data_IF_501533260325
#
_entry.id   IF_501533260325
#
_cell.length_a   1.000
_cell.length_b   1.000
_cell.length_c   1.000
_cell.angle_alpha   90.00
_cell.angle_beta   90.00
_cell.angle_gamma   90.00
#
_symmetry.space_group_name_H-M   'P 1'
#
loop_
_entity.id
_entity.type
_entity.pdbx_description
1 polymer ?
#
# COMPACT_ATOMS: atom_id res chain seq x y z
N UNK A 1 14.69 -24.97 3.96
CA UNK A 1 14.29 -25.71 2.77
C UNK A 1 13.01 -26.51 3.45
N UNK A 2 13.21 -26.90 4.71
CA UNK A 2 12.17 -27.57 5.34
C UNK A 2 10.52 -27.27 5.14
N UNK A 3 10.29 -25.79 6.10
CA UNK A 3 9.18 -25.40 6.09
C UNK A 3 8.59 -25.10 4.75
N UNK A 4 9.17 -24.80 3.29
CA UNK A 4 9.19 -24.54 1.88
C UNK A 4 8.62 -25.56 1.06
N UNK A 5 9.02 -26.77 1.66
CA UNK A 5 8.59 -28.44 1.05
C UNK A 5 7.25 -28.88 1.65
N UNK A 6 7.45 -28.24 2.81
CA UNK A 6 6.36 -28.87 3.30
C UNK A 6 4.58 -27.69 3.39
N UNK A 7 5.33 -26.39 2.82
CA UNK A 7 4.07 -25.47 2.26
C UNK A 7 3.78 -25.45 0.58
N UNK A 8 4.65 -26.57 0.04
CA UNK A 8 4.57 -26.53 -1.52
C UNK A 8 4.81 -25.62 -2.29
N UNK A 9 5.65 -24.49 -1.37
CA UNK A 9 6.92 -23.71 -2.30
C UNK A 9 7.78 -23.65 -2.88
N UNK A 10 8.48 -24.66 -2.44
CA UNK A 10 9.23 -25.48 -3.12
C UNK A 10 9.32 -25.98 -4.05
N UNK A 11 8.33 -26.85 -4.30
CA UNK A 11 8.03 -27.29 -5.76
C UNK A 11 8.12 -26.52 -6.68
N UNK A 12 6.99 -25.38 -6.25
CA UNK A 12 6.30 -24.75 -7.72
C UNK A 12 7.35 -23.17 -7.57
N UNK A 13 8.42 -22.94 -6.62
CA UNK A 13 9.05 -21.81 -6.12
C UNK A 13 10.08 -21.59 -6.17
N UNK A 14 10.60 -22.80 -6.08
CA UNK A 14 12.40 -22.94 -5.41
C UNK A 14 13.84 -22.26 -6.83
N UNK A 15 13.07 -22.17 -8.10
CA UNK A 15 14.11 -21.52 -8.98
C UNK A 15 14.34 -20.01 -9.25
N UNK A 16 12.56 -19.95 -8.29
CA UNK A 16 12.42 -18.27 -7.88
C UNK A 16 13.15 -17.60 -6.44
N UNK A 17 13.75 -18.86 -5.93
CA UNK A 17 13.80 -18.18 -4.16
C UNK A 17 15.49 -18.18 -4.47
N UNK A 18 15.65 -17.36 -3.60
CA UNK A 18 17.38 -17.17 -2.96
C UNK A 18 18.09 -18.29 -2.16
N UNK A 19 19.01 -18.99 -1.81
CA UNK A 19 18.87 -19.66 -0.55
C UNK A 19 20.47 -19.91 -0.48
N UNK A 20 20.42 -19.94 0.72
CA UNK A 20 21.90 -20.36 1.50
C UNK A 20 21.90 -21.30 2.34
N UNK A 21 23.11 -21.66 2.78
CA UNK A 21 23.71 -22.91 3.96
C UNK A 21 24.47 -22.20 4.79
N UNK A 22 24.18 -22.90 6.14
CA UNK A 22 24.83 -22.70 7.58
C UNK A 22 24.63 -24.16 8.26
N UNK A 23 25.78 -24.53 8.60
CA UNK A 23 25.38 -25.29 9.80
C UNK A 23 24.81 -26.86 9.40
N UNK A 24 25.05 -27.19 8.50
CA UNK A 24 24.91 -28.06 7.34
C UNK A 24 22.99 -28.71 7.26
N UNK A 25 22.58 -26.86 6.88
CA UNK A 25 21.24 -26.74 7.00
C UNK A 25 21.10 -26.13 5.62
N UNK A 26 20.30 -26.07 4.98
CA UNK A 26 19.34 -25.51 3.87
C UNK A 26 18.99 -24.57 4.30
N UNK A 27 19.14 -23.20 3.89
CA UNK A 27 18.17 -22.14 4.43
C UNK A 27 17.63 -21.50 2.94
N UNK A 28 16.43 -20.59 3.05
CA UNK A 28 15.81 -19.84 1.62
C UNK A 28 15.32 -18.66 2.42
N UNK A 29 15.96 -17.46 1.87
CA UNK A 29 15.09 -16.26 1.78
C UNK A 29 13.60 -16.21 1.64
N UNK A 30 12.86 -15.11 2.32
CA UNK A 30 11.28 -15.33 2.15
C UNK A 30 11.25 -14.92 1.12
N UNK A 31 10.28 -15.97 0.35
CA UNK A 31 9.98 -15.12 -0.95
C UNK A 31 8.64 -14.03 -1.05
N UNK A 32 7.87 -14.96 0.29
CA UNK A 32 6.52 -14.84 0.97
C UNK A 32 6.46 -14.76 2.35
N UNK A 33 5.19 -14.18 2.86
CA UNK A 33 5.00 -14.24 4.68
C UNK A 33 3.95 -15.29 4.54
N UNK A 34 3.37 -15.74 3.95
CA UNK A 34 2.08 -17.25 4.07
C UNK A 34 2.39 -18.14 5.17
N UNK A 35 4.27 -18.54 4.79
CA UNK A 35 4.10 -20.00 5.51
C UNK A 35 4.68 -19.35 7.11
N UNK A 36 5.15 -18.16 7.19
CA UNK A 36 5.04 -17.74 8.61
C UNK A 36 4.76 -17.56 9.09
N UNK A 37 3.75 -16.60 8.41
CA UNK A 37 2.37 -16.49 9.33
C UNK A 37 1.15 -17.81 9.80
N UNK A 38 1.65 -18.11 8.96
CA UNK A 38 0.99 -19.87 9.44
C UNK A 38 1.46 -20.33 10.51
N UNK A 39 2.56 -19.97 10.65
CA UNK A 39 3.68 -20.47 12.48
C UNK A 39 3.29 -19.82 13.41
N UNK A 40 2.88 -18.41 13.16
CA UNK A 40 2.33 -17.87 14.37
C UNK A 40 0.83 -18.53 14.56
N UNK A 41 -0.05 -18.21 13.67
CA UNK A 41 -1.33 -19.09 13.99
C UNK A 41 -1.02 -20.38 15.01
N UNK A 42 -0.04 -20.66 14.40
CA UNK A 42 -0.23 -22.19 15.84
C UNK A 42 0.66 -22.03 16.52
N UNK A 43 0.98 -21.30 16.95
CA UNK A 43 1.62 -20.71 18.30
C UNK A 43 0.17 -20.49 19.12
N UNK A 44 -0.10 -21.59 20.18
CA UNK A 44 -1.30 -22.07 21.11
C UNK A 44 -2.53 -22.63 20.30
N UNK A 45 -3.17 -23.04 21.30
CA UNK A 45 -4.87 -23.47 20.73
C UNK A 45 -5.66 -22.11 20.25
N UNK A 46 -6.02 -22.76 18.94
CA UNK A 46 -7.26 -21.74 18.63
C UNK A 46 -9.00 -22.14 18.79
N UNK A 47 -9.96 -20.93 19.36
CA UNK A 47 -11.22 -21.62 19.25
C UNK A 47 -11.87 -20.99 18.07
N UNK A 48 -12.76 -21.30 17.50
CA UNK A 48 -14.08 -20.83 16.40
C UNK A 48 -13.57 -19.20 17.05
N UNK A 49 -14.43 -18.80 17.94
CA UNK A 49 -14.67 -17.22 18.85
C UNK A 49 -13.83 -16.56 18.49
N UNK A 50 -12.86 -16.95 18.17
CA UNK A 50 -11.23 -16.11 17.69
C UNK A 50 -11.19 -16.12 16.89
N UNK A 51 -12.04 -16.54 15.92
CA UNK A 51 -11.88 -16.27 14.67
C UNK A 51 -13.04 -15.29 14.25
N UNK A 52 -12.56 -14.22 13.21
CA UNK A 52 -11.52 -13.94 12.20
C UNK A 52 -10.21 -13.57 13.06
N UNK A 53 -9.17 -14.32 12.73
CA UNK A 53 -7.92 -14.01 13.04
C UNK A 53 -7.12 -13.11 12.30
N UNK A 54 -6.51 -11.76 12.17
CA UNK A 54 -5.96 -11.32 10.84
C UNK A 54 -4.26 -10.88 11.51
N UNK A 55 -3.56 -11.10 10.73
CA UNK A 55 -2.01 -11.62 10.74
C UNK A 55 -1.50 -10.28 9.61
N UNK A 56 -0.86 -9.03 9.92
CA UNK A 56 -0.56 -8.08 9.00
C UNK A 56 1.15 -7.80 9.26
N UNK A 57 1.60 -7.59 8.00
CA UNK A 57 3.26 -7.46 8.10
C UNK A 57 3.85 -6.90 6.68
N UNK A 58 4.27 -5.56 7.19
CA UNK A 58 5.61 -5.22 6.07
C UNK A 58 6.08 -6.06 5.88
N UNK A 59 5.87 -7.69 5.32
CA UNK A 59 6.93 -8.22 5.01
C UNK A 59 8.30 -8.13 3.73
N UNK A 60 9.35 -7.52 4.31
CA UNK A 60 10.25 -8.03 2.62
C UNK A 60 10.46 -9.41 2.85
N UNK A 61 10.35 -9.70 1.34
CA UNK A 61 10.67 -10.69 0.87
C UNK A 61 11.84 -10.38 -0.63
N UNK A 62 12.20 -11.29 -0.86
CA UNK A 62 13.02 -11.87 -2.26
C UNK A 62 12.53 -12.68 -3.10
N UNK A 63 12.81 -12.64 -4.45
CA UNK A 63 12.36 -13.17 -5.32
C UNK A 63 13.58 -13.53 -6.39
N UNK A 64 14.05 -14.19 -6.66
CA UNK A 64 15.22 -14.45 -7.83
C UNK A 64 14.87 -14.12 -9.46
N UNK A 65 14.17 -13.04 -9.62
CA UNK A 65 13.77 -12.62 -10.59
C UNK A 65 14.96 -12.61 -12.15
N UNK A 66 14.58 -12.59 -13.10
CA UNK A 66 15.64 -12.80 -13.86
C UNK A 66 16.23 -11.47 -14.09
N UNK A 67 17.31 -11.15 -14.21
CA UNK A 67 18.16 -9.83 -14.39
C UNK A 67 17.56 -8.76 -15.79
N UNK A 68 17.21 -9.50 -16.52
CA UNK A 68 16.75 -8.94 -17.68
C UNK A 68 14.97 -8.43 -17.49
N UNK A 69 14.37 -9.08 -16.54
CA UNK A 69 13.33 -8.79 -16.19
C UNK A 69 13.02 -7.58 -15.40
N UNK A 70 14.35 -6.56 -14.62
CA UNK A 70 14.25 -5.97 -13.41
C UNK A 70 13.82 -4.37 -14.49
N UNK A 71 13.11 -3.56 -13.60
CA UNK A 71 12.86 -2.45 -13.98
C UNK A 71 12.76 -1.73 -13.10
N UNK A 72 13.46 -0.63 -12.78
CA UNK A 72 13.44 0.84 -11.47
C UNK A 72 13.19 0.21 -10.38
N UNK A 73 12.17 0.73 -9.92
CA UNK A 73 11.36 0.25 -8.33
C UNK A 73 10.35 -0.60 -8.60
N UNK A 74 9.53 -0.47 -10.09
CA UNK A 74 8.61 -1.64 -10.95
C UNK A 74 8.18 -2.67 -10.68
N UNK A 75 9.60 -3.38 -11.15
CA UNK A 75 9.92 -4.74 -10.68
C UNK A 75 11.75 -5.12 -10.48
N UNK A 76 11.39 -5.79 -8.90
CA UNK A 76 12.54 -5.56 -8.13
C UNK A 76 12.84 -7.22 -7.78
N UNK A 77 13.84 -7.34 -7.36
CA UNK A 77 14.34 -8.75 -6.54
C UNK A 77 13.67 -8.50 -5.13
N UNK A 78 14.26 -7.40 -4.36
CA UNK A 78 13.74 -7.30 -3.04
C UNK A 78 12.72 -6.42 -2.94
N UNK A 79 11.71 -6.88 -2.29
CA UNK A 79 10.35 -5.49 -1.59
C UNK A 79 9.49 -6.10 -0.50
N UNK A 80 8.97 -4.67 -0.37
CA UNK A 80 7.98 -5.09 0.98
C UNK A 80 6.62 -4.96 0.44
N UNK A 81 5.70 -5.61 1.23
CA UNK A 81 4.34 -5.37 0.77
C UNK A 81 3.49 -5.17 2.26
N UNK A 82 2.64 -4.54 2.02
CA UNK A 82 1.17 -4.76 2.89
C UNK A 82 0.40 -5.70 2.95
N UNK A 83 1.38 -6.84 3.20
CA UNK A 83 0.76 -8.27 3.20
C UNK A 83 -0.08 -8.71 4.11
N UNK A 84 -1.15 -9.49 4.36
CA UNK A 84 -1.61 -10.16 5.84
C UNK A 84 -2.25 -10.93 5.12
N UNK A 85 -2.28 -12.05 6.46
CA UNK A 85 -3.34 -13.35 6.11
C UNK A 85 -4.44 -13.14 7.26
N UNK A 86 -5.90 -13.35 6.92
CA UNK A 86 -6.96 -13.53 7.31
C UNK A 86 -7.37 -14.85 7.64
N UNK A 87 -7.07 -15.62 8.86
CA UNK A 87 -7.85 -17.23 9.23
C UNK A 87 -9.12 -16.73 10.12
N UNK A 88 -10.10 -17.46 8.85
CA UNK A 88 -11.36 -17.09 9.47
C UNK A 88 -12.50 -18.84 9.08
N UNK A 89 -13.34 -18.78 9.60
CA UNK A 89 -14.27 -20.07 8.94
C UNK A 89 -14.91 -20.10 8.24
N UNK A 90 -15.50 -20.91 7.03
CA UNK A 90 -15.91 -21.19 5.76
C UNK A 90 -17.26 -19.85 5.40
N UNK A 91 -17.69 -19.86 6.82
CA UNK A 91 -18.88 -19.48 6.99
C UNK A 91 -18.54 -17.40 7.08
N UNK A 92 -17.23 -17.35 7.62
CA UNK A 92 -17.23 -16.04 7.58
C UNK A 92 -16.29 -15.51 6.19
N UNK A 93 -15.69 -16.13 5.30
CA UNK A 93 -15.22 -15.88 4.17
C UNK A 93 -15.88 -14.68 3.59
N UNK A 94 -17.50 -14.39 3.15
CA UNK A 94 -17.50 -13.68 2.42
C UNK A 94 -17.58 -12.39 3.14
N UNK A 95 -18.01 -12.46 4.44
CA UNK A 95 -17.64 -10.79 5.57
C UNK A 95 -16.81 -10.25 4.99
N UNK A 96 -15.37 -11.09 5.17
CA UNK A 96 -14.44 -10.65 5.69
C UNK A 96 -14.04 -10.19 3.97
N UNK A 97 -14.21 -11.20 2.93
CA UNK A 97 -13.97 -10.47 1.89
C UNK A 97 -14.50 -8.86 1.40
N UNK A 98 -15.52 -9.32 1.72
CA UNK A 98 -16.88 -7.65 1.46
C UNK A 98 -16.00 -6.48 2.31
N UNK A 99 -15.05 -6.84 3.80
CA UNK A 99 -15.05 -5.61 4.70
C UNK A 99 -13.72 -5.61 3.72
N UNK A 100 -12.52 -5.96 3.08
CA UNK A 100 -11.31 -6.14 2.38
C UNK A 100 -11.69 -5.41 1.79
N UNK A 101 -12.64 -6.00 0.65
CA UNK A 101 -12.81 -5.06 -0.61
C UNK A 101 -13.16 -3.17 -0.21
N UNK A 102 -14.07 -3.33 0.22
CA UNK A 102 -14.51 -2.02 1.11
C UNK A 102 -13.58 -1.48 1.31
N UNK A 103 -12.09 -1.85 2.67
CA UNK A 103 -10.71 -1.11 2.69
C UNK A 103 -10.42 -0.69 1.84
N UNK A 104 -9.93 -1.74 0.60
CA UNK A 104 -9.50 -1.31 -0.52
C UNK A 104 -9.62 -0.62 -0.84
N UNK A 105 -10.83 -0.22 -1.76
CA UNK A 105 -11.67 1.03 -2.55
C UNK A 105 -11.58 2.37 -1.29
N UNK A 106 -11.70 2.61 -0.35
CA UNK A 106 -11.48 3.36 0.79
C UNK A 106 -9.94 3.85 0.57
N UNK A 107 -8.78 2.85 0.42
CA UNK A 107 -7.69 3.33 0.39
C UNK A 107 -7.25 3.82 -0.85
N UNK A 108 -7.68 3.22 -1.81
CA UNK A 108 -7.34 3.65 -3.70
C UNK A 108 -7.75 5.24 -3.58
N UNK A 109 -9.45 5.78 -2.79
CA UNK A 109 -9.76 6.78 -3.27
C UNK A 109 -8.86 7.48 -2.37
N UNK A 110 -7.89 6.98 -1.00
CA UNK A 110 -7.13 8.21 -0.31
C UNK A 110 -5.93 8.65 -1.04
N UNK A 111 -5.56 7.73 -2.18
CA UNK A 111 -4.71 7.66 -2.73
C UNK A 111 -4.88 8.20 -4.15
N UNK A 112 -6.58 9.44 -4.43
CA UNK A 112 -6.27 9.46 -5.45
C UNK A 112 -7.08 8.54 -6.52
N UNK A 113 -7.37 7.27 -7.07
CA UNK A 113 -7.83 6.65 -7.51
C UNK A 113 -8.73 6.21 -7.35
N UNK A 114 -9.76 6.81 -8.22
CA UNK A 114 -11.19 6.50 -8.56
C UNK A 114 -11.54 5.04 -9.94
N UNK A 115 -10.72 4.85 -10.29
CA UNK A 115 -11.32 4.57 -11.71
C UNK A 115 -10.45 2.51 -11.16
N UNK A 116 -10.47 2.45 -10.74
CA UNK A 116 -10.22 0.74 -10.21
C UNK A 116 -11.23 -0.21 -10.95
N UNK A 117 -10.27 -1.27 -11.54
CA UNK A 117 -10.64 -2.43 -12.28
C UNK A 117 -10.64 -3.30 -11.56
N UNK A 118 -11.45 -4.30 -11.18
CA UNK A 118 -11.21 -5.47 -10.58
C UNK A 118 -11.86 -6.55 -11.20
N UNK A 119 -10.94 -7.79 -11.24
CA UNK A 119 -11.09 -9.31 -12.03
C UNK A 119 -11.08 -9.95 -10.51
N UNK A 120 -12.43 -11.00 -11.03
CA UNK A 120 -12.35 -12.07 -10.35
C UNK A 120 -11.73 -13.54 -11.30
N UNK A 121 -10.53 -14.01 -10.75
CA UNK A 121 -9.78 -15.06 -11.33
C UNK A 121 -10.86 -16.64 -10.91
N UNK A 122 -11.20 -17.18 -11.91
CA UNK A 122 -11.79 -18.76 -11.63
C UNK A 122 -10.52 -19.69 -11.82
N UNK A 123 -11.17 -21.30 -11.43
CA UNK A 123 -10.36 -21.94 -11.31
C UNK A 123 -9.46 -22.70 -12.33
N UNK A 124 -8.00 -22.78 -12.12
CA UNK A 124 -7.45 -23.27 -13.32
C UNK A 124 -7.87 -25.19 -13.51
N UNK A 125 -6.94 -25.29 -14.99
CA UNK A 125 -7.02 -26.73 -15.10
C UNK A 125 -6.95 -27.23 -14.31
N UNK A 126 -5.18 -26.90 -13.57
CA UNK A 126 -4.26 -27.64 -12.79
C UNK A 126 -4.58 -27.04 -11.18
N UNK A 127 -5.52 -27.59 -10.35
CA UNK A 127 -6.14 -27.07 -9.53
C UNK A 127 -5.84 -28.19 -8.00
N UNK A 128 -5.69 -27.89 -6.82
CA UNK A 128 -6.40 -28.36 -5.78
C UNK A 128 -7.46 -28.45 -4.78
N UNK A 129 -7.73 -29.15 -4.42
CA UNK A 129 -9.23 -29.12 -3.30
C UNK A 129 -10.34 -29.70 -4.70
N UNK A 130 -11.82 -30.55 -4.02
CA UNK A 130 -13.20 -30.79 -4.63
C UNK A 130 -13.57 -29.41 -5.42
N UNK A 131 -14.33 -30.29 -6.35
CA UNK A 131 -15.35 -28.74 -7.24
C UNK A 131 -16.34 -28.38 -6.41
N UNK A 132 -16.40 -28.48 -5.27
CA UNK A 132 -17.36 -28.34 -4.06
C UNK A 132 -16.58 -27.06 -3.43
N UNK A 133 -15.54 -27.12 -2.93
CA UNK A 133 -14.65 -25.97 -2.66
C UNK A 133 -14.52 -25.58 -3.35
N UNK A 134 -14.38 -25.25 -4.60
CA UNK A 134 -13.95 -24.06 -5.88
C UNK A 134 -15.35 -23.42 -6.02
N UNK A 135 -16.26 -24.20 -5.98
CA UNK A 135 -17.65 -23.75 -6.23
C UNK A 135 -18.13 -22.84 -5.53
N UNK A 136 -18.09 -22.84 -3.97
CA UNK A 136 -17.96 -22.35 -2.93
C UNK A 136 -17.48 -21.20 -2.60
N UNK A 137 -16.08 -21.31 -2.46
CA UNK A 137 -15.22 -20.43 -3.18
C UNK A 137 -15.30 -19.38 -3.99
N UNK A 138 -15.63 -19.46 -5.32
CA UNK A 138 -15.93 -18.59 -6.15
C UNK A 138 -17.61 -17.36 -5.93
N UNK A 139 -18.06 -18.87 -5.61
CA UNK A 139 -19.40 -18.07 -5.43
C UNK A 139 -19.46 -16.85 -3.65
N UNK A 140 -18.39 -17.47 -3.07
CA UNK A 140 -18.14 -16.33 -1.61
C UNK A 140 -17.38 -14.94 -2.30
N UNK A 141 -16.13 -15.12 -3.22
CA UNK A 141 -16.25 -14.26 -4.37
C UNK A 141 -17.02 -13.27 -4.54
N UNK A 142 -17.56 -14.09 -5.50
CA UNK A 142 -18.59 -13.32 -6.09
C UNK A 142 -19.82 -12.29 -5.56
N UNK A 143 -19.90 -13.07 -4.53
CA UNK A 143 -21.32 -12.28 -3.65
C UNK A 143 -20.71 -11.31 -2.85
N UNK A 144 -19.37 -11.16 -2.77
CA UNK A 144 -18.58 -10.47 -1.89
C UNK A 144 -18.93 -9.17 -2.65
N UNK A 145 -18.41 -9.41 -4.44
CA UNK A 145 -18.26 -8.12 -5.00
C UNK A 145 -19.57 -7.35 -5.60
N UNK A 146 -20.38 -8.56 -5.49
CA UNK A 146 -22.35 -8.11 -5.78
C UNK A 146 -22.92 -7.29 -4.65
N UNK A 147 -22.65 -7.47 -3.56
CA UNK A 147 -22.95 -6.91 -2.29
C UNK A 147 -22.04 -5.70 -1.97
N UNK A 148 -20.84 -5.44 -2.73
CA UNK A 148 -19.71 -4.12 -3.12
C UNK A 148 -21.13 -3.03 -4.03
N UNK A 149 -21.60 -3.73 -4.88
CA UNK A 149 -22.23 -2.91 -5.94
C UNK A 149 -21.06 -2.70 -6.92
N UNK A 150 -19.90 -3.44 -6.82
CA UNK A 150 -18.82 -3.07 -8.00
C UNK A 150 -18.85 -3.54 -9.33
N UNK A 151 -18.67 -3.14 -10.16
CA UNK A 151 -18.44 -4.09 -11.32
C UNK A 151 -16.79 -4.46 -11.67
N UNK A 152 -16.92 -6.05 -12.43
CA UNK A 152 -15.92 -6.52 -12.55
C UNK A 152 -15.59 -7.57 -13.51
N UNK A 153 -14.52 -7.85 -14.09
CA UNK A 153 -14.57 -9.05 -15.37
C UNK A 153 -13.89 -10.29 -14.94
N UNK A 154 -14.44 -11.30 -14.82
CA UNK A 154 -14.30 -12.88 -15.11
C UNK A 154 -13.11 -13.60 -15.16
N UNK A 155 -12.06 -13.85 -14.97
CA UNK A 155 -10.80 -14.34 -15.99
C UNK A 155 -11.28 -15.88 -15.42
N UNK A 156 -11.89 -16.77 -16.61
CA UNK A 156 -11.76 -18.03 -16.58
C UNK A 156 -10.21 -18.61 -16.41
N UNK A 157 -10.13 -19.37 -15.43
CA UNK A 157 -8.88 -20.05 -15.40
C UNK A 157 -7.45 -19.93 -15.58
N UNK A 158 -7.57 -17.90 -14.50
CA UNK A 158 -6.56 -17.44 -13.75
C UNK A 158 -6.18 -17.85 -12.42
N UNK A 159 -7.21 -18.22 -11.81
CA UNK A 159 -7.26 -18.55 -10.15
C UNK A 159 -5.71 -19.30 -10.24
N UNK A 160 -5.05 -19.06 -8.47
CA UNK A 160 -4.29 -19.80 -8.41
C UNK A 160 -4.29 -21.38 -8.23
N UNK A 161 -3.27 -22.00 -8.05
CA UNK A 161 -3.81 -23.33 -7.99
C UNK A 161 -4.39 -23.87 -6.94
N UNK A 162 -4.06 -23.44 -5.71
CA UNK A 162 -5.11 -23.37 -4.14
C UNK A 162 -6.10 -22.44 -4.03
N UNK A 163 -6.94 -21.11 -4.90
CA UNK A 163 -8.39 -21.10 -4.30
C UNK A 163 -8.19 -19.80 -5.86
N UNK A 164 -9.73 -19.64 -5.87
CA UNK A 164 -10.04 -17.88 -6.79
C UNK A 164 -9.60 -16.68 -5.77
N UNK A 165 -8.98 -15.48 -7.00
CA UNK A 165 -8.79 -14.04 -6.37
C UNK A 165 -9.24 -12.59 -7.14
N UNK A 166 -9.48 -11.75 -6.42
CA UNK A 166 -9.77 -10.79 -6.96
C UNK A 166 -8.82 -9.68 -7.03
N UNK A 167 -8.59 -9.71 -7.94
CA UNK A 167 -7.47 -8.71 -8.66
C UNK A 167 -8.07 -7.42 -8.43
N UNK A 168 -7.33 -6.16 -8.34
CA UNK A 168 -7.55 -4.52 -8.29
C UNK A 168 -6.44 -4.35 -9.07
N UNK A 169 -7.02 -3.69 -10.01
CA UNK A 169 -6.09 -3.02 -10.88
C UNK A 169 -5.98 -1.30 -10.97
N UNK A 170 -4.85 -0.41 -11.02
CA UNK A 170 -5.47 0.96 -11.29
C UNK A 170 -4.72 1.37 -12.42
N UNK A 171 -5.32 2.43 -13.04
CA UNK A 171 -4.68 2.67 -14.24
C UNK A 171 -3.98 4.96 -13.80
N UNK A 172 -2.93 4.13 -14.26
CA UNK A 172 -1.78 5.55 -14.00
C UNK A 172 -1.97 6.74 -15.01
N UNK A 173 -1.99 8.00 -15.47
CA UNK A 173 -1.91 8.88 -16.04
C UNK A 173 -1.45 8.71 -17.69
N UNK A 174 -1.23 7.62 -17.83
CA UNK A 174 -0.90 7.47 -19.31
C UNK A 174 -1.88 5.86 -19.63
N UNK A 175 -2.69 5.80 -18.85
CA UNK A 175 -3.81 5.06 -19.14
C UNK A 175 -3.10 3.65 -19.19
N UNK A 176 -2.08 3.03 -18.67
CA UNK A 176 -1.35 1.85 -18.26
C UNK A 176 -1.75 0.79 -17.56
N UNK A 177 -2.21 -0.20 -17.27
CA UNK A 177 -3.20 -1.23 -15.83
C UNK A 177 -2.37 -1.89 -15.46
N UNK A 178 -1.77 -1.42 -14.28
CA UNK A 178 -1.15 -1.76 -12.77
C UNK A 178 -1.91 -2.91 -12.14
N UNK A 179 -1.83 -4.33 -11.73
CA UNK A 179 -2.24 -4.89 -11.16
C UNK A 179 -1.49 -4.45 -9.68
N UNK A 180 -2.61 -3.66 -8.50
CA UNK A 180 -2.01 -3.70 -7.22
C UNK A 180 -2.49 -4.60 -6.33
N UNK A 181 -3.35 -4.19 -5.51
CA UNK A 181 -4.46 -5.08 -4.78
C UNK A 181 -4.55 -6.96 -5.44
N UNK A 182 -4.67 -7.34 -3.96
CA UNK A 182 -5.72 -8.95 -4.74
C UNK A 182 -6.01 -9.14 -3.03
N UNK A 183 -6.88 -10.02 -3.63
CA UNK A 183 -7.65 -11.04 -2.36
C UNK A 183 -7.58 -12.55 -2.67
N UNK A 184 -7.10 -13.21 -2.38
CA UNK A 184 -7.23 -14.58 -2.73
C UNK A 184 -7.49 -15.89 -1.67
N UNK A 185 -8.17 -16.64 -1.98
CA UNK A 185 -8.77 -17.59 -1.08
C UNK A 185 -7.65 -18.28 -1.26
N UNK A 186 -7.27 -19.14 0.11
CA UNK A 186 -6.58 -20.31 0.65
C UNK A 186 -6.97 -21.45 1.18
N UNK A 187 -7.30 -22.76 0.89
CA UNK A 187 -8.31 -23.83 1.62
C UNK A 187 -6.96 -25.00 2.00
N UNK A 188 -5.95 -24.50 1.18
CA UNK A 188 -4.62 -25.75 0.82
C UNK A 188 -3.25 -25.75 2.01
N UNK A 189 -2.85 -24.29 1.86
CA UNK A 189 -1.71 -23.86 3.16
C UNK A 189 -1.79 -24.26 4.74
N UNK A 190 -2.99 -23.91 4.90
CA UNK A 190 -3.59 -24.13 6.45
C UNK A 190 -3.66 -25.62 7.03
N UNK A 191 -4.00 -26.69 5.81
CA UNK A 191 -3.81 -27.85 5.95
C UNK A 191 -2.52 -28.76 5.88
N UNK A 192 -1.83 -27.99 4.82
CA UNK A 192 -0.36 -27.81 4.35
C UNK A 192 1.02 -27.73 5.72
N UNK A 193 0.50 -27.05 6.39
CA UNK A 193 1.14 -26.64 7.82
C UNK A 193 0.27 -26.93 9.03
N UNK A 194 -0.78 -27.74 8.98
CA UNK A 194 -0.92 -28.12 10.31
C UNK A 194 -1.72 -26.78 11.13
N UNK A 195 -2.74 -25.99 10.83
CA UNK A 195 -3.00 -24.82 11.18
C UNK A 195 -4.62 -25.21 11.35
N UNK A 196 -4.87 -25.25 12.82
CA UNK A 196 -6.51 -26.19 13.27
C UNK A 196 -6.78 -24.95 14.42
N UNK A 197 -7.97 -25.15 14.47
CA UNK A 197 -9.04 -24.34 15.43
C UNK A 197 -9.93 -25.56 16.11
N UNK A 198 -10.83 -24.92 17.46
CA UNK A 198 -11.66 -26.10 18.22
C UNK A 198 -12.85 -25.54 17.44
N UNK A 199 -13.87 -25.97 16.67
CA UNK A 199 -15.21 -25.79 16.71
C UNK A 199 -16.29 -25.81 17.52
N UNK A 200 -17.20 -25.03 17.21
CA UNK A 200 -18.71 -25.19 18.16
C UNK A 200 -19.00 -26.53 18.57
N UNK A 201 -18.90 -28.24 17.89
CA UNK A 201 -18.95 -29.07 18.31
C UNK A 201 -17.87 -29.43 18.94
N UNK A 202 -16.55 -28.79 19.21
CA UNK A 202 -15.45 -29.33 19.61
C UNK A 202 -14.46 -30.35 19.35
N UNK A 203 -14.82 -30.03 17.19
CA UNK A 203 -14.25 -30.83 16.57
C UNK A 203 -12.73 -30.00 16.15
N UNK A 204 -11.86 -30.64 15.69
CA UNK A 204 -10.66 -30.21 15.03
C UNK A 204 -11.15 -29.74 13.47
N UNK A 205 -10.87 -27.97 13.01
CA UNK A 205 -10.95 -27.84 12.12
C UNK A 205 -9.98 -27.15 11.22
N UNK A 206 -9.69 -27.16 10.22
CA UNK A 206 -8.57 -25.97 9.52
C UNK A 206 -9.41 -24.98 8.66
N UNK A 207 -8.84 -23.51 9.52
CA UNK A 207 -9.24 -22.15 8.72
C UNK A 207 -9.35 -22.41 7.92
N UNK A 208 -10.04 -21.47 6.50
CA UNK A 208 -10.05 -20.55 5.41
C UNK A 208 -8.68 -19.77 6.03
N UNK A 209 -7.58 -19.72 4.59
CA UNK A 209 -6.72 -18.46 4.64
C UNK A 209 -6.92 -17.28 3.65
N UNK A 210 -7.07 -15.75 4.05
CA UNK A 210 -7.57 -15.00 2.70
C UNK A 210 -5.91 -14.36 2.59
N UNK A 211 -5.43 -14.46 1.72
CA UNK A 211 -4.30 -13.98 1.32
C UNK A 211 -4.64 -12.41 0.59
N UNK A 212 -3.88 -11.25 1.14
CA UNK A 212 -4.44 -9.79 0.98
C UNK A 212 -2.96 -8.85 1.01
N UNK A 213 -3.51 -7.99 -0.35
CA UNK A 213 -2.04 -7.08 -0.30
C UNK A 213 -3.39 -5.92 -0.71
N UNK A 214 -3.20 -4.62 -0.34
CA UNK A 214 -3.66 -3.55 -0.55
C UNK A 214 -3.12 -2.61 -1.95
N UNK A 215 -1.82 -2.13 -1.47
CA UNK A 215 -1.07 -1.66 -2.49
C UNK A 215 -0.30 -2.20 -2.82
N UNK A 216 0.22 -3.72 -2.59
CA UNK A 216 0.94 -4.39 -3.01
C UNK A 216 2.59 -4.40 -2.82
N UNK A 217 3.29 -4.30 -3.65
CA UNK A 217 4.89 -3.90 -2.89
C UNK A 217 5.01 -2.32 -2.87
N UNK A 218 5.25 -2.07 -1.78
CA UNK A 218 5.43 -0.34 -1.84
C UNK A 218 6.05 0.10 -2.76
N UNK A 219 7.26 -1.01 -3.14
CA UNK A 219 8.61 -0.30 -4.08
C UNK A 219 7.78 0.29 -5.48
N UNK A 220 7.02 -0.52 -6.03
CA UNK A 220 5.54 -0.68 -7.37
C UNK A 220 5.02 0.43 -7.16
N UNK A 221 3.94 0.22 -6.00
CA UNK A 221 3.14 1.45 -5.51
C UNK A 221 3.56 2.93 -5.89
N UNK A 222 5.17 3.27 -4.79
CA UNK A 222 5.60 4.40 -4.90
C UNK A 222 5.69 4.07 -6.37
N UNK A 223 6.44 3.79 -7.91
CA UNK A 223 6.32 3.85 -8.82
C UNK A 223 4.81 4.34 -9.00
N UNK A 224 4.29 3.18 -9.58
CA UNK A 224 2.59 3.74 -9.65
C UNK A 224 2.15 5.20 -8.97
N UNK A 225 2.22 5.82 -7.94
CA UNK A 225 2.18 7.18 -7.59
C UNK A 225 2.86 8.23 -8.09
N UNK A 226 4.43 7.94 -8.22
CA UNK A 226 5.28 9.02 -9.18
C UNK A 226 4.45 9.30 -10.69
N UNK A 227 4.11 8.45 -11.13
CA UNK A 227 3.84 8.10 -12.61
C UNK A 227 2.30 9.01 -12.80
N UNK A 228 1.27 8.37 -11.83
CA UNK A 228 0.12 8.95 -11.65
C UNK A 228 -0.10 10.65 -11.28
N UNK A 229 1.01 10.48 -10.40
CA UNK A 229 0.97 12.38 -10.11
C UNK A 229 1.92 12.94 -10.95
N UNK A 230 2.55 12.23 -11.77
CA UNK A 230 3.73 12.92 -12.83
C UNK A 230 4.57 13.82 -11.73
N UNK A 231 4.82 13.14 -10.57
CA UNK A 231 5.99 13.67 -9.40
C UNK A 231 5.24 14.74 -8.52
N UNK A 232 3.99 15.34 -8.86
CA UNK A 232 3.25 16.27 -8.74
C UNK A 232 2.21 15.97 -7.40
N UNK A 233 3.01 15.38 -5.81
CA UNK A 233 2.36 14.38 -5.25
C UNK A 233 1.32 15.34 -4.32
N UNK A 234 0.17 14.85 -3.97
CA UNK A 234 -0.37 15.45 -2.94
C UNK A 234 0.35 16.03 -1.87
N UNK A 235 -0.05 17.27 -1.15
CA UNK A 235 0.43 17.63 0.18
C UNK A 235 0.56 16.42 0.94
N UNK A 236 -0.12 15.76 1.31
CA UNK A 236 -0.01 14.43 2.27
C UNK A 236 1.11 13.48 2.03
N UNK A 237 1.56 13.12 0.84
CA UNK A 237 2.14 12.13 0.29
C UNK A 237 3.86 13.24 -0.33
N UNK A 238 3.95 14.84 -0.03
CA UNK A 238 4.98 15.51 -0.39
C UNK A 238 5.95 15.44 0.08
N UNK A 239 7.51 14.40 -0.61
CA UNK A 239 8.34 14.74 0.53
C UNK A 239 8.63 15.91 0.95
N UNK A 240 8.76 17.02 0.81
CA UNK A 240 8.55 18.16 0.84
C UNK A 240 7.33 19.34 0.83
N UNK A 241 6.49 19.47 1.69
CA UNK A 241 5.53 20.25 1.99
C UNK A 241 5.18 21.47 1.33
N UNK A 242 6.45 21.99 2.36
CA UNK A 242 6.24 23.50 2.04
C UNK A 242 8.02 23.88 1.80
N UNK A 243 8.36 25.25 1.74
CA UNK A 243 9.96 25.69 1.41
C UNK A 243 9.79 26.93 2.11
N UNK A 244 10.55 27.26 2.76
CA UNK A 244 10.54 28.77 3.38
C UNK A 244 11.65 29.62 2.97
N UNK A 245 11.43 30.59 2.48
CA UNK A 245 12.46 31.97 1.66
C UNK A 245 12.57 32.97 2.27
N UNK A 246 13.37 33.17 2.35
CA UNK A 246 13.51 34.67 2.73
C UNK A 246 14.29 35.33 1.45
N UNK A 247 13.88 36.58 1.36
CA UNK A 247 14.38 37.81 0.23
C UNK A 247 15.99 38.52 0.61
N UNK A 248 16.14 38.58 1.96
CA UNK A 248 17.06 39.43 1.83
C UNK A 248 18.12 37.99 3.64
N UNK A 249 18.67 38.15 3.75
CA UNK A 249 19.34 37.71 5.15
C UNK A 249 19.04 38.46 6.41
N UNK A 250 18.17 39.58 6.19
CA UNK A 250 17.36 39.84 7.82
C UNK A 250 16.14 38.74 8.06
N UNK A 251 15.80 38.16 7.16
CA UNK A 251 14.75 37.42 7.63
C UNK A 251 14.76 36.02 7.68
N UNK A 252 16.03 36.04 8.05
CA UNK A 252 16.14 34.12 7.84
C UNK A 252 16.43 33.60 9.64
N UNK A 253 16.37 34.68 10.69
CA UNK A 253 15.66 34.28 11.70
C UNK A 253 14.57 33.95 11.43
N UNK A 254 13.20 34.52 10.80
CA UNK A 254 12.01 34.56 10.90
C UNK A 254 11.76 33.28 10.24
N UNK A 255 12.86 32.95 9.01
CA UNK A 255 12.08 32.12 8.46
C UNK A 255 12.52 30.80 8.89
N UNK A 256 13.96 30.47 9.50
CA UNK A 256 14.23 29.72 10.58
C UNK A 256 12.80 29.26 11.25
N UNK A 257 12.35 30.20 12.25
CA UNK A 257 11.15 30.31 12.91
C UNK A 257 10.15 29.43 12.63
N UNK A 258 9.55 30.31 11.41
CA UNK A 258 8.31 29.46 10.32
C UNK A 258 8.54 28.12 10.41
N UNK A 259 9.99 28.01 10.21
CA UNK A 259 10.17 26.12 9.43
C UNK A 259 10.43 25.21 10.80
N UNK A 260 10.52 26.00 11.95
CA UNK A 260 10.65 25.28 13.60
C UNK A 260 8.95 24.96 13.77
N UNK A 261 7.98 25.96 13.77
CA UNK A 261 6.26 25.74 13.57
C UNK A 261 5.29 24.97 13.23
N UNK A 262 6.17 24.75 11.52
CA UNK A 262 5.76 23.89 10.73
C UNK A 262 5.96 22.39 11.26
N UNK A 263 6.92 22.39 11.15
CA UNK A 263 7.50 20.82 11.35
C UNK A 263 7.46 19.62 13.23
N UNK A 264 7.69 21.38 14.41
CA UNK A 264 6.82 20.67 15.49
C UNK A 264 5.00 20.73 15.40
N UNK A 265 4.31 21.20 14.30
CA UNK A 265 3.13 20.90 13.83
C UNK A 265 2.90 19.58 13.02
N UNK A 266 3.85 18.87 12.85
CA UNK A 266 3.93 17.25 11.91
C UNK A 266 3.70 17.95 10.43
N UNK A 267 4.22 18.76 10.16
CA UNK A 267 4.17 19.50 8.73
C UNK A 267 5.78 19.37 8.10
N UNK A 268 6.59 18.44 7.13
CA UNK A 268 7.95 18.18 6.24
C UNK A 268 7.61 20.13 5.80
N UNK A 269 8.72 20.78 6.52
CA UNK A 269 8.97 21.89 6.03
C UNK A 269 10.63 22.20 6.03
N UNK A 270 10.87 23.36 5.01
CA UNK A 270 12.27 23.37 5.28
C UNK A 270 12.71 25.07 4.82
N UNK A 271 13.83 25.34 5.09
CA UNK A 271 13.86 26.99 4.48
C UNK A 271 14.96 26.72 3.45
N UNK A 272 14.84 27.74 2.49
CA UNK A 272 16.05 27.87 1.79
C UNK A 272 16.87 29.08 2.05
N UNK A 273 17.64 29.63 3.04
CA UNK A 273 18.60 30.58 2.94
C UNK A 273 19.74 30.72 2.32
N UNK A 274 20.17 30.25 0.93
CA UNK A 274 21.00 30.83 0.75
C UNK A 274 21.22 31.89 -0.09
N UNK A 275 22.28 32.85 0.04
CA UNK A 275 21.92 33.95 -1.19
C UNK A 275 22.02 33.92 -2.31
N UNK A 276 20.63 33.80 -2.72
CA UNK A 276 20.17 33.30 -4.33
C UNK A 276 18.98 34.24 -4.51
N UNK A 277 18.76 34.73 -5.54
CA UNK A 277 17.65 35.69 -6.07
C UNK A 277 16.47 34.97 -5.13
N UNK A 278 15.54 35.57 -5.06
CA UNK A 278 14.25 35.24 -4.90
C UNK A 278 13.49 34.28 -5.99
N UNK A 279 13.49 34.87 -6.99
CA UNK A 279 13.39 34.03 -8.40
C UNK A 279 13.75 32.99 -8.84
N UNK A 280 14.98 32.96 -8.41
CA UNK A 280 15.62 31.75 -8.83
C UNK A 280 15.42 30.28 -7.52
N UNK A 281 15.20 30.67 -6.56
CA UNK A 281 14.80 29.85 -5.46
C UNK A 281 13.25 29.00 -5.56
N UNK A 282 12.33 30.61 -5.98
CA UNK A 282 10.99 29.94 -6.72
C UNK A 282 11.15 29.00 -7.97
N UNK A 283 11.73 29.48 -8.64
CA UNK A 283 11.99 28.60 -9.84
C UNK A 283 12.11 26.80 -9.23
N UNK A 284 13.65 26.90 -8.48
CA UNK A 284 14.13 25.34 -8.38
C UNK A 284 13.21 24.66 -7.48
N UNK A 285 12.46 25.27 -6.43
CA UNK A 285 11.31 24.62 -5.57
C UNK A 285 10.08 24.52 -6.42
N UNK A 286 9.55 25.15 -7.68
CA UNK A 286 8.33 24.83 -8.38
C UNK A 286 9.15 23.75 -9.37
N UNK A 287 10.47 23.61 -9.80
CA UNK A 287 10.79 22.67 -10.73
C UNK A 287 10.54 21.04 -9.47
N UNK A 288 11.25 21.09 -8.35
CA UNK A 288 10.66 20.39 -7.92
C UNK A 288 9.39 19.58 -6.72
N UNK A 289 8.79 20.58 -7.83
CA UNK A 289 7.03 20.36 -7.70
C UNK A 289 6.32 20.30 -6.41
N UNK A 290 7.24 21.26 -5.36
CA UNK A 290 7.02 20.85 -3.82
C UNK A 290 5.60 21.63 -3.35
N UNK A 291 4.43 21.50 -3.00
CA UNK A 291 3.34 22.12 -2.87
C UNK A 291 3.20 23.36 -2.79
N UNK A 292 3.59 24.33 -1.44
CA UNK A 292 3.63 25.21 -0.98
C UNK A 292 5.07 25.57 -0.78
N UNK A 293 5.28 27.44 -1.30
CA UNK A 293 6.41 28.40 -1.42
C UNK A 293 5.69 29.46 -0.55
N UNK A 294 6.73 29.46 0.34
CA UNK A 294 6.53 30.03 1.27
C UNK A 294 7.41 31.84 1.55
N UNK A 295 7.53 32.38 1.14
CA UNK A 295 8.37 33.78 0.55
C UNK A 295 8.19 35.52 1.98
N UNK A 296 9.35 35.35 2.28
CA UNK A 296 9.16 36.05 3.51
C UNK A 296 10.23 37.34 3.18
N UNK A 297 9.43 38.67 3.45
CA UNK A 297 10.19 39.96 2.86
C UNK A 297 9.97 40.86 4.46
N UNK A 298 10.38 42.07 4.42
CA UNK A 298 10.32 42.63 5.77
C UNK A 298 9.22 43.20 6.05
N UNK A 299 8.06 43.18 5.15
CA UNK A 299 6.77 43.33 5.49
C UNK A 299 5.91 42.18 6.23
N UNK A 300 6.56 40.81 6.15
CA UNK A 300 5.83 38.86 6.45
C UNK A 300 6.53 39.51 7.97
N UNK A 301 7.80 39.89 8.07
CA UNK A 301 8.72 39.82 9.24
C UNK A 301 8.11 40.62 10.32
N UNK A 302 7.49 42.00 9.34
CA UNK A 302 6.55 42.88 10.48
C UNK A 302 5.28 42.45 10.48
N UNK A 303 4.65 42.01 10.38
CA UNK A 303 3.35 41.36 10.44
C UNK A 303 3.44 40.06 11.18
N UNK A 304 4.36 39.16 10.98
CA UNK A 304 3.85 37.94 11.67
C UNK A 304 3.71 36.92 10.80
N UNK A 305 3.86 37.29 9.22
CA UNK A 305 2.54 36.52 7.79
C UNK A 305 3.47 36.08 7.57
N UNK A 306 3.24 35.04 6.21
CA UNK A 306 4.37 34.33 5.09
C UNK A 306 3.21 34.65 3.94
N UNK A 307 4.01 35.00 2.89
CA UNK A 307 3.49 35.24 1.21
C UNK A 307 3.26 33.74 1.04
N UNK A 308 2.20 33.11 0.98
CA UNK A 308 1.90 31.79 -0.25
C UNK A 308 1.77 31.65 -1.50
N UNK A 309 2.41 30.95 -2.04
CA UNK A 309 2.28 31.03 -3.51
C UNK A 309 2.56 29.26 -3.59
N UNK A 310 1.29 28.97 -4.16
CA UNK A 310 1.28 27.08 -4.52
C UNK A 310 1.88 26.27 -5.58
N UNK A 311 2.48 25.73 -6.13
CA UNK A 311 3.38 25.44 -7.05
C UNK A 311 3.02 25.38 -8.63
N UNK A 312 1.32 25.55 -8.72
CA UNK A 312 0.77 25.74 -10.35
C UNK A 312 0.81 27.27 -10.44
N UNK A 313 1.45 28.01 -9.17
CA UNK A 313 1.21 29.14 -9.35
C UNK A 313 0.67 30.30 -8.70
N UNK A 314 -0.09 29.62 -8.37
CA UNK A 314 -1.53 30.87 -7.45
C UNK A 314 -0.27 31.72 -6.53
N UNK A 315 -1.22 32.39 -6.44
CA UNK A 315 -0.80 33.75 -5.32
C UNK A 315 -1.92 33.52 -4.40
N UNK A 316 -1.65 32.99 -3.06
CA UNK A 316 -2.89 32.98 -1.97
C UNK A 316 -2.80 34.27 -1.28
N UNK A 317 -1.84 34.95 -1.66
CA UNK A 317 -1.56 36.16 -0.38
C UNK A 317 -0.93 36.19 1.11
N UNK A 318 -0.69 37.22 1.81
CA UNK A 318 0.57 36.62 2.93
C UNK A 318 -0.97 36.44 4.24
N UNK A 319 -0.49 35.63 4.83
CA UNK A 319 -1.51 35.25 6.48
C UNK A 319 -0.21 34.84 7.28
N UNK A 320 -0.72 34.99 8.00
CA UNK A 320 0.14 34.32 9.60
C UNK A 320 0.06 33.06 9.73
N UNK A 321 0.80 32.85 9.99
CA UNK A 321 1.75 31.46 10.31
C UNK A 321 0.85 29.84 10.47
N UNK A 322 0.04 30.99 11.41
CA UNK A 322 -0.49 30.04 12.02
C UNK A 322 -2.42 29.84 11.32
N UNK A 323 -2.24 30.84 10.77
CA UNK A 323 -3.60 30.42 9.36
C UNK A 323 -3.09 29.43 8.12
N UNK A 324 -1.88 29.51 8.17
CA UNK A 324 -1.05 29.04 7.23
C UNK A 324 -1.13 27.37 7.16
N UNK A 325 -0.68 26.88 9.01
CA UNK A 325 -0.46 25.79 9.46
C UNK A 325 -1.93 25.34 9.37
N UNK A 326 -2.86 25.54 9.51
CA UNK A 326 -4.36 24.89 9.41
C UNK A 326 -4.56 25.37 7.86
N UNK A 327 -4.55 25.92 7.33
CA UNK A 327 -4.81 25.32 5.90
C UNK A 327 -4.04 24.58 4.89
N UNK A 328 -2.71 24.29 5.51
CA UNK A 328 -2.15 22.95 5.27
C UNK A 328 -2.25 21.66 6.13
N UNK A 329 -2.94 21.71 7.31
CA UNK A 329 -3.95 20.54 7.68
C UNK A 329 -4.91 19.98 6.70
N UNK A 330 -5.40 20.99 6.28
CA UNK A 330 -6.38 20.66 5.81
C UNK A 330 -6.50 20.79 4.19
N UNK A 331 -5.64 20.91 3.89
CA UNK A 331 -4.87 19.92 2.15
C UNK A 331 -3.98 18.70 2.72
N UNK A 332 -3.53 18.44 3.62
CA UNK A 332 -3.08 17.28 3.95
C UNK A 332 -4.17 15.99 4.68
N UNK A 333 -5.33 16.58 4.96
CA UNK A 333 -6.29 15.70 5.63
C UNK A 333 -6.88 15.55 4.07
N UNK A 334 -7.44 15.98 3.33
CA UNK A 334 -8.04 15.32 2.30
C UNK A 334 -7.46 14.50 1.28
N UNK A 335 -6.11 14.07 1.60
CA UNK A 335 -5.01 13.47 0.97
C UNK A 335 -4.85 13.38 -0.46
N UNK A 336 -5.64 12.57 -1.20
CA UNK A 336 -4.93 12.38 -2.32
C UNK A 336 -7.15 12.42 -3.30
N UNK A 337 -7.67 12.71 -2.09
CA UNK A 337 -9.29 12.62 -2.88
C UNK A 337 -9.54 14.05 -3.89
N UNK A 338 -10.01 13.71 -5.09
CA UNK A 338 -9.68 15.03 -5.90
C UNK A 338 -11.32 16.22 -5.51
N UNK A 339 -12.38 15.59 -4.58
CA UNK A 339 -13.48 16.57 -4.09
C UNK A 339 -13.38 16.00 -2.60
N UNK A 340 -13.44 17.12 -2.10
CA UNK A 340 -13.80 17.06 -0.04
C UNK A 340 -15.61 17.44 -0.73
N UNK A 341 -16.29 16.57 -0.43
CA UNK A 341 -17.83 17.16 0.54
C UNK A 341 -17.49 17.36 1.83
#
# INVERSE_FOLDING_TARGET
RSLWEKAGHWANYADNMFTTQSENRDYAIKPMNCPCHVQVFNQGLKSYRELPMRLAEFGACHRNEPSGALHGIMRVRGFTQDDAHIFCTEEQMQAESAAFIKLTMDVYRDFGFTDVEMKLSTRPEKRVGSDELWDRAEAALAAALDSAGLAYDLQPGEGAFYGPKIEFSLKDCLGRVWQCGTLQLDFNLPIRLGAEYVSEDNSRKHPVMLHRAILGSFERFVGILIEHYEGAFPAWLAPTQAVIMNITDKQADFAAEVEKTLNESGFRAKSDLRNEKIGFKIREHTLLKVPYLLVIGDREVEMQTVAVRTREGADLGSMPVAQFAEFLAQAVSRRGRPDSE
#
